data_IF_817343024701
#
_entry.id   IF_817343024701
#
_cell.length_a   1.000
_cell.length_b   1.000
_cell.length_c   1.000
_cell.angle_alpha   90.00
_cell.angle_beta   90.00
_cell.angle_gamma   90.00
#
_symmetry.space_group_name_H-M   'P 1'
#
loop_
_entity.id
_entity.type
_entity.pdbx_description
1 polymer ?
#
# COMPACT_ATOMS: atom_id res chain seq x y z
N UNK A 1 2.19 -4.42 11.41
CA UNK A 1 3.97 -4.24 11.41
C UNK A 1 4.13 -2.91 12.72
N UNK A 2 5.13 -2.30 12.37
CA UNK A 2 6.21 -1.66 13.26
C UNK A 2 5.06 -0.09 13.03
N UNK A 3 4.50 0.27 12.65
CA UNK A 3 3.90 1.46 12.32
C UNK A 3 2.69 1.71 13.61
N UNK A 4 2.17 1.06 13.97
CA UNK A 4 1.35 0.64 14.96
C UNK A 4 2.32 0.61 16.33
N UNK A 5 3.04 0.39 16.17
CA UNK A 5 3.96 0.66 17.80
C UNK A 5 4.53 2.39 18.01
N UNK A 6 5.09 3.03 16.37
CA UNK A 6 5.08 4.08 15.91
C UNK A 6 3.91 5.07 16.57
N UNK A 7 2.96 4.87 16.22
CA UNK A 7 2.09 5.43 16.41
C UNK A 7 1.98 5.81 17.54
N UNK A 8 1.86 4.55 18.09
CA UNK A 8 1.24 4.16 19.94
C UNK A 8 2.52 5.25 21.07
N UNK A 9 3.55 5.15 20.51
CA UNK A 9 4.61 5.68 20.75
C UNK A 9 4.75 7.13 20.81
N UNK A 10 4.14 7.33 19.58
CA UNK A 10 4.06 9.07 19.46
C UNK A 10 2.76 9.67 20.51
N UNK A 11 1.96 8.49 20.88
CA UNK A 11 0.96 8.84 21.40
C UNK A 11 1.08 8.95 23.03
N UNK A 12 1.30 8.01 23.07
CA UNK A 12 1.68 7.71 24.97
C UNK A 12 3.00 8.62 25.32
N UNK A 13 3.98 9.20 24.64
CA UNK A 13 4.87 10.13 24.66
C UNK A 13 4.71 11.41 24.42
N UNK A 14 3.33 11.95 23.85
CA UNK A 14 2.66 13.18 23.75
C UNK A 14 3.95 13.85 23.14
N UNK A 15 4.63 13.04 21.84
CA UNK A 15 5.36 13.83 20.77
C UNK A 15 4.94 14.56 19.73
N UNK A 16 3.74 14.61 20.03
CA UNK A 16 2.68 16.06 19.07
C UNK A 16 2.77 17.10 19.96
N UNK A 17 3.27 16.93 21.12
CA UNK A 17 3.38 18.45 21.81
C UNK A 17 4.34 19.20 21.48
N UNK A 18 5.73 18.78 21.24
CA UNK A 18 6.45 19.17 21.17
C UNK A 18 7.04 19.77 19.75
N UNK A 19 6.53 19.37 18.29
CA UNK A 19 6.46 20.01 17.24
C UNK A 19 5.03 19.09 16.30
N UNK A 20 4.90 20.19 15.16
CA UNK A 20 3.36 20.05 14.72
C UNK A 20 3.80 19.03 13.76
N UNK A 21 5.03 18.53 13.16
CA UNK A 21 5.49 17.78 12.61
C UNK A 21 6.61 16.74 13.32
N UNK A 22 6.42 15.15 13.56
CA UNK A 22 6.90 14.56 14.22
C UNK A 22 7.90 13.23 13.41
N UNK A 23 9.04 13.05 12.62
CA UNK A 23 9.83 12.28 11.75
C UNK A 23 9.95 11.33 12.36
N UNK A 24 9.62 9.95 12.72
CA UNK A 24 10.51 8.70 13.35
C UNK A 24 11.08 7.71 12.11
N UNK A 25 11.63 6.94 12.73
CA UNK A 25 12.27 5.55 12.22
C UNK A 25 12.78 4.58 12.73
N UNK A 26 12.34 3.32 12.46
CA UNK A 26 12.72 1.69 13.24
C UNK A 26 13.25 1.19 12.27
N UNK A 27 14.32 0.23 12.93
CA UNK A 27 14.75 -0.89 11.92
C UNK A 27 14.94 -1.76 13.02
N UNK A 28 14.39 -3.30 12.67
CA UNK A 28 14.30 -4.19 13.53
C UNK A 28 13.44 -5.66 13.22
N UNK A 29 13.28 -6.40 13.56
CA UNK A 29 12.67 -7.35 13.35
C UNK A 29 11.27 -7.34 13.10
N UNK A 30 10.10 -8.28 12.56
CA UNK A 30 8.75 -7.79 12.58
C UNK A 30 8.76 -9.13 12.18
N UNK A 31 7.25 -9.34 12.56
CA UNK A 31 6.69 -11.07 12.79
C UNK A 31 5.40 -10.86 11.76
N UNK A 32 4.81 -11.74 10.71
CA UNK A 32 3.64 -12.09 10.65
C UNK A 32 3.35 -13.48 10.11
N UNK A 33 1.99 -13.57 10.92
CA UNK A 33 1.56 -14.92 10.28
C UNK A 33 0.86 -15.21 8.82
N UNK A 34 2.17 -15.53 7.88
CA UNK A 34 1.93 -15.96 6.63
C UNK A 34 2.53 -16.96 6.34
N UNK A 35 1.75 -17.96 5.63
CA UNK A 35 2.18 -18.97 4.93
C UNK A 35 3.51 -18.91 4.58
N UNK A 36 4.64 -19.74 5.55
CA UNK A 36 6.21 -19.76 4.94
C UNK A 36 6.91 -19.82 3.38
N UNK A 37 7.14 -19.68 2.93
CA UNK A 37 7.38 -19.67 1.52
C UNK A 37 8.96 -18.99 1.16
N UNK A 38 9.88 -19.36 -0.14
CA UNK A 38 10.71 -18.57 -0.64
C UNK A 38 10.71 -17.03 -0.61
N UNK A 39 11.33 -16.64 -0.27
CA UNK A 39 11.82 -15.22 0.34
C UNK A 39 10.56 -14.74 0.90
N UNK A 40 9.63 -15.64 2.16
CA UNK A 40 9.04 -15.52 2.81
C UNK A 40 8.89 -15.63 3.99
N UNK A 41 9.20 -15.28 5.00
CA UNK A 41 9.70 -15.91 6.45
C UNK A 41 8.84 -15.21 7.42
N UNK A 42 8.07 -15.48 8.40
CA UNK A 42 7.43 -15.18 9.58
C UNK A 42 8.14 -14.06 10.17
N UNK A 43 9.57 -14.54 10.43
CA UNK A 43 10.06 -13.54 10.27
C UNK A 43 11.14 -12.35 9.75
N UNK A 44 11.18 -11.06 9.86
CA UNK A 44 11.53 -10.48 8.51
C UNK A 44 12.25 -9.07 9.52
N UNK A 45 13.16 -8.72 9.03
CA UNK A 45 13.62 -7.01 9.25
C UNK A 45 12.83 -6.24 8.42
N UNK A 46 12.39 -4.87 9.19
CA UNK A 46 12.41 -3.88 8.05
C UNK A 46 12.44 -2.72 8.91
N UNK A 47 13.37 -2.08 7.79
CA UNK A 47 13.48 -0.48 7.86
C UNK A 47 11.87 0.31 7.54
N UNK A 48 11.44 1.28 8.35
CA UNK A 48 10.21 2.00 8.36
C UNK A 48 10.66 3.52 9.14
N UNK A 49 9.91 4.37 8.08
CA UNK A 49 10.02 5.92 8.51
C UNK A 49 8.79 6.07 8.29
N UNK A 50 7.87 6.90 9.24
CA UNK A 50 6.49 7.69 9.96
C UNK A 50 6.60 9.36 9.92
N UNK A 51 6.00 9.71 9.11
CA UNK A 51 5.81 11.62 9.44
C UNK A 51 4.31 11.62 10.18
N UNK A 52 4.27 12.08 10.94
CA UNK A 52 3.02 12.45 11.83
C UNK A 52 2.86 13.85 12.10
N UNK A 53 1.58 14.21 12.37
CA UNK A 53 1.01 15.45 12.69
C UNK A 53 1.11 16.40 11.60
N UNK A 54 1.17 16.32 10.71
CA UNK A 54 1.13 17.23 8.93
C UNK A 54 0.59 16.57 8.02
N UNK A 55 -0.54 17.23 7.53
CA UNK A 55 -1.14 16.88 6.17
C UNK A 55 -1.00 17.60 4.72
N UNK A 56 0.39 18.02 5.08
CA UNK A 56 0.86 19.03 3.77
C UNK A 56 1.29 17.81 2.76
N UNK A 57 1.13 18.04 1.78
CA UNK A 57 1.58 16.99 0.43
C UNK A 57 2.96 17.32 0.22
N UNK A 58 4.27 17.87 0.80
CA UNK A 58 5.47 18.13 1.13
C UNK A 58 5.79 17.07 2.00
N UNK A 59 4.99 16.63 2.76
CA UNK A 59 5.83 15.77 3.42
C UNK A 59 5.30 14.39 3.27
N UNK A 60 4.53 13.90 2.31
CA UNK A 60 4.42 12.60 1.62
C UNK A 60 5.66 12.56 0.64
N UNK A 61 5.73 13.76 -0.37
CA UNK A 61 6.80 13.93 -1.48
C UNK A 61 8.12 13.89 -0.88
N UNK A 62 8.55 14.21 0.50
CA UNK A 62 9.71 13.95 1.31
C UNK A 62 10.24 12.66 1.41
N UNK A 63 9.32 12.21 1.95
CA UNK A 63 8.89 10.52 2.33
C UNK A 63 9.00 9.75 1.18
N UNK A 64 8.73 9.93 -0.08
CA UNK A 64 9.29 9.25 -1.16
C UNK A 64 10.51 10.00 -1.62
N UNK A 65 10.86 10.80 -1.77
CA UNK A 65 12.12 11.40 -2.06
C UNK A 65 13.16 10.24 -1.45
N UNK A 66 13.10 10.21 0.23
CA UNK A 66 13.76 9.70 0.97
C UNK A 66 13.73 7.92 0.72
N UNK A 67 12.64 7.50 0.44
CA UNK A 67 12.91 5.97 -0.22
C UNK A 67 13.53 5.95 -1.53
N UNK A 68 13.12 6.74 -2.12
CA UNK A 68 14.15 6.72 -3.98
C UNK A 68 15.53 6.79 -3.93
N UNK A 69 15.81 8.30 -2.72
CA UNK A 69 17.21 7.90 -2.14
C UNK A 69 17.97 6.78 -1.47
N UNK A 70 17.34 5.95 0.14
CA UNK A 70 17.76 5.11 0.08
C UNK A 70 18.04 4.11 -0.61
N UNK A 71 17.46 3.63 -1.80
CA UNK A 71 17.87 2.69 -2.14
C UNK A 71 18.56 2.75 -3.68
N UNK A 72 18.80 4.03 -4.38
CA UNK A 72 19.97 4.54 -4.85
C UNK A 72 21.18 4.39 -4.15
N UNK A 73 21.60 4.69 -2.80
CA UNK A 73 22.60 4.60 -2.14
C UNK A 73 22.83 3.46 -1.24
N UNK A 74 22.07 2.53 -2.22
CA UNK A 74 21.99 0.76 -1.74
C UNK A 74 22.30 0.49 -3.00
N UNK A 75 22.72 1.12 -3.92
CA UNK A 75 23.06 0.60 -5.46
C UNK A 75 22.19 0.30 -6.12
N UNK A 76 20.83 0.36 -5.96
CA UNK A 76 19.62 -0.26 -6.38
C UNK A 76 20.25 0.64 -8.04
N UNK A 77 20.15 0.40 -8.73
CA UNK A 77 19.55 0.68 -10.28
C UNK A 77 18.32 0.28 -10.88
N UNK A 78 17.80 1.30 -12.00
CA UNK A 78 16.44 1.07 -12.90
C UNK A 78 15.01 1.13 -11.85
N UNK A 79 14.98 2.02 -10.89
CA UNK A 79 13.91 2.04 -10.00
C UNK A 79 12.52 2.37 -10.37
N UNK A 80 11.95 1.88 -10.56
CA UNK A 80 10.55 2.69 -11.30
C UNK A 80 9.61 3.32 -9.77
N UNK A 81 9.49 4.05 -9.86
CA UNK A 81 7.94 5.29 -8.98
C UNK A 81 6.73 4.65 -9.39
N UNK A 82 6.03 4.46 -8.64
CA UNK A 82 4.59 4.04 -9.33
C UNK A 82 3.35 4.55 -7.94
N UNK A 83 2.90 5.99 -7.99
CA UNK A 83 1.97 6.46 -7.53
C UNK A 83 0.93 5.97 -7.67
N UNK A 84 0.26 5.31 -6.50
CA UNK A 84 -1.38 5.42 -6.70
C UNK A 84 -1.80 5.71 -5.41
N UNK A 85 -3.56 5.60 -5.50
CA UNK A 85 -4.14 6.00 -4.20
C UNK A 85 -5.16 5.02 -4.15
N UNK A 86 -5.53 4.80 -2.62
CA UNK A 86 -6.69 3.63 -2.55
C UNK A 86 -7.87 4.77 -2.01
N UNK A 87 -8.16 6.22 -2.04
CA UNK A 87 -9.18 7.15 -1.98
C UNK A 87 -9.58 7.47 -0.66
N UNK A 88 -9.99 8.54 -0.65
CA UNK A 88 -10.36 8.80 1.10
C UNK A 88 -12.12 8.14 1.48
N UNK A 89 -12.58 8.28 2.30
CA UNK A 89 -13.37 7.98 3.19
C UNK A 89 -14.94 8.42 2.46
N UNK A 90 -14.89 9.42 1.38
CA UNK A 90 -16.47 9.86 0.57
C UNK A 90 -15.91 9.09 -0.89
N UNK A 91 -14.77 8.56 -0.82
CA UNK A 91 -14.62 7.65 -3.00
C UNK A 91 -14.45 6.43 -2.43
N UNK A 92 -13.96 5.85 -1.34
CA UNK A 92 -13.60 4.24 -0.94
C UNK A 92 -15.21 3.73 -1.33
N UNK A 93 -16.37 3.94 -0.76
CA UNK A 93 -17.72 3.45 -0.70
C UNK A 93 -17.91 3.15 -2.72
N UNK A 94 -17.99 4.49 -3.29
CA UNK A 94 -18.46 4.40 -4.47
C UNK A 94 -17.06 3.45 -5.37
N UNK A 95 -16.18 3.27 -5.16
CA UNK A 95 -15.18 3.05 -5.76
C UNK A 95 -15.35 1.48 -5.08
N UNK A 96 -15.51 0.84 -4.42
CA UNK A 96 -15.67 -0.27 -3.91
C UNK A 96 -17.26 -0.79 -4.62
N UNK A 97 -18.22 -0.26 -4.90
CA UNK A 97 -19.50 -0.60 -5.39
C UNK A 97 -19.24 -0.68 -7.17
N UNK A 98 -18.15 0.05 -7.62
CA UNK A 98 -17.90 -0.10 -8.97
C UNK A 98 -17.18 -1.20 -9.18
N UNK A 99 -16.38 -1.60 -8.32
CA UNK A 99 -15.71 -2.97 -8.42
C UNK A 99 -16.44 -4.26 -8.32
N UNK A 100 -17.28 -3.97 -7.49
CA UNK A 100 -18.15 -5.36 -7.55
C UNK A 100 -19.04 -5.65 -8.36
N UNK A 101 -19.55 -4.27 -9.31
CA UNK A 101 -20.84 -4.30 -10.46
C UNK A 101 -19.21 -4.85 -11.69
N UNK A 102 -18.57 -4.04 -11.14
CA UNK A 102 -17.28 -4.58 -12.35
C UNK A 102 -16.85 -6.19 -11.97
N UNK A 103 -16.98 -6.45 -11.31
CA UNK A 103 -16.46 -8.52 -11.09
C UNK A 103 -17.98 -9.47 -10.73
N UNK A 104 -18.77 -8.54 -10.88
CA UNK A 104 -19.99 -9.19 -11.00
C UNK A 104 -20.08 -10.38 -11.81
N UNK A 105 -20.12 -10.24 -13.19
CA UNK A 105 -20.74 -11.45 -14.29
C UNK A 105 -19.30 -12.34 -14.06
N UNK A 106 -18.02 -12.11 -13.79
CA UNK A 106 -17.11 -12.46 -13.78
C UNK A 106 -16.73 -13.70 -12.53
N UNK A 107 -17.11 -13.25 -11.25
CA UNK A 107 -16.93 -13.76 -9.83
C UNK A 107 -16.97 -15.35 -10.16
N UNK A 108 -18.06 -15.85 -10.48
CA UNK A 108 -18.49 -17.78 -10.89
C UNK A 108 -17.22 -18.18 -11.17
N UNK A 109 -16.14 -17.33 -12.06
CA UNK A 109 -15.04 -17.94 -12.86
C UNK A 109 -13.99 -17.38 -12.09
N UNK A 110 -14.12 -16.79 -10.74
CA UNK A 110 -12.89 -16.55 -9.95
C UNK A 110 -12.38 -17.47 -8.98
N UNK A 111 -11.32 -17.50 -8.40
CA UNK A 111 -10.85 -18.80 -7.01
C UNK A 111 -11.68 -18.20 -6.23
N UNK A 112 -11.54 -19.70 -5.36
CA UNK A 112 -12.65 -19.13 -4.03
C UNK A 112 -12.20 -18.06 -3.11
N UNK A 113 -10.95 -17.60 -3.09
CA UNK A 113 -10.21 -16.87 -2.24
C UNK A 113 -11.11 -15.39 -2.68
N UNK A 114 -11.05 -15.74 -4.10
CA UNK A 114 -11.94 -13.61 -5.11
C UNK A 114 -13.25 -14.12 -4.41
N UNK A 115 -13.96 -15.18 -4.59
CA UNK A 115 -15.47 -15.26 -4.18
C UNK A 115 -15.46 -14.91 -2.57
N UNK A 116 -15.03 -15.43 -1.81
CA UNK A 116 -15.10 -15.41 -0.49
C UNK A 116 -14.65 -13.51 -0.07
N UNK A 117 -13.77 -13.07 -0.87
CA UNK A 117 -13.34 -11.59 -0.41
C UNK A 117 -14.07 -10.39 -1.58
N UNK A 118 -14.83 -10.92 -2.43
CA UNK A 118 -15.72 -10.15 -3.25
C UNK A 118 -16.71 -9.52 -2.04
N UNK A 119 -17.39 -9.97 -1.20
CA UNK A 119 -18.28 -8.68 -0.19
C UNK A 119 -17.52 -8.80 0.76
N UNK A 120 -16.54 -8.89 1.09
CA UNK A 120 -15.85 -8.50 2.45
C UNK A 120 -14.91 -7.24 1.78
N UNK A 121 -13.57 -7.32 0.94
CA UNK A 121 -12.78 -6.08 0.45
C UNK A 121 -12.69 -6.82 -0.93
N UNK A 122 -13.56 -6.33 -1.75
CA UNK A 122 -13.55 -6.21 -3.12
C UNK A 122 -12.16 -5.63 -3.70
N UNK A 123 -11.90 -4.69 -3.30
CA UNK A 123 -10.29 -4.39 -3.91
C UNK A 123 -8.73 -5.41 -3.81
N UNK A 124 -9.12 -6.16 -3.49
CA UNK A 124 -8.28 -7.54 -3.02
C UNK A 124 -8.51 -8.48 -4.02
N UNK A 125 -9.45 -8.40 -5.24
CA UNK A 125 -9.65 -8.78 -6.62
C UNK A 125 -8.70 -9.07 -7.22
N UNK A 126 -7.79 -7.15 -6.81
CA UNK A 126 -7.08 -7.08 -7.59
C UNK A 126 -5.76 -7.34 -7.85
N UNK A 127 -5.88 -8.59 -6.62
CA UNK A 127 -4.60 -8.77 -6.26
C UNK A 127 -4.41 -10.36 -6.46
N UNK A 128 -5.73 -10.82 -7.70
CA UNK A 128 -5.07 -11.82 -7.85
C UNK A 128 -4.25 -12.12 -8.73
N UNK A 129 -3.94 -13.59 -8.98
CA UNK A 129 -2.97 -14.11 -9.62
C UNK A 129 -3.00 -14.76 -10.76
N UNK A 130 -4.71 -15.03 -11.09
CA UNK A 130 -5.06 -16.07 -11.92
C UNK A 130 -5.05 -14.62 -13.45
N UNK A 131 -4.20 -15.77 -14.37
CA UNK A 131 -4.07 -15.23 -15.94
C UNK A 131 -5.17 -14.28 -16.43
N UNK A 132 -6.89 -14.67 -16.25
CA UNK A 132 -7.88 -13.79 -17.13
C UNK A 132 -8.33 -12.40 -16.25
N UNK A 133 -8.00 -12.48 -14.84
CA UNK A 133 -7.86 -11.27 -13.75
C UNK A 133 -6.82 -9.92 -14.23
N UNK A 134 -5.81 -10.83 -14.52
CA UNK A 134 -4.28 -9.44 -14.91
C UNK A 134 -4.80 -8.66 -16.19
N UNK A 135 -5.89 -9.38 -17.44
CA UNK A 135 -6.41 -8.77 -18.40
C UNK A 135 -7.45 -7.79 -17.89
N UNK A 136 -8.45 -8.10 -17.20
CA UNK A 136 -9.39 -7.46 -16.93
C UNK A 136 -8.79 -6.11 -15.79
N UNK A 137 -7.54 -6.46 -14.91
CA UNK A 137 -6.97 -5.14 -14.81
C UNK A 137 -6.28 -4.08 -15.49
N UNK A 138 -6.33 -4.28 -16.63
CA UNK A 138 -5.87 -3.38 -17.79
C UNK A 138 -6.83 -2.56 -17.95
N UNK A 139 -8.37 -2.74 -18.17
CA UNK A 139 -9.13 -2.30 -18.39
C UNK A 139 -10.05 -1.32 -17.45
N UNK A 140 -9.84 -2.15 -16.16
CA UNK A 140 -9.82 -1.30 -14.56
C UNK A 140 -8.85 -0.04 -14.16
N UNK A 141 -7.09 -0.12 -14.95
CA UNK A 141 -6.82 0.96 -14.44
C UNK A 141 -7.36 2.09 -15.14
N UNK A 142 -7.99 1.91 -15.85
CA UNK A 142 -8.69 2.61 -16.75
C UNK A 142 -9.86 3.93 -16.14
N UNK A 143 -10.65 3.29 -15.56
CA UNK A 143 -11.71 3.51 -14.37
C UNK A 143 -10.85 4.20 -12.83
N UNK A 144 -9.47 3.82 -12.91
CA UNK A 144 -9.10 4.31 -11.19
C UNK A 144 -8.47 5.40 -11.76
N UNK A 145 -8.06 5.78 -12.85
CA UNK A 145 -7.88 7.36 -12.65
C UNK A 145 -8.49 8.34 -12.86
N UNK A 146 -10.32 7.86 -12.62
CA UNK A 146 -11.01 9.09 -12.56
C UNK A 146 -11.14 9.22 -10.91
N UNK A 147 -10.82 8.20 -9.81
CA UNK A 147 -11.41 8.36 -8.22
C UNK A 147 -9.95 8.56 -7.35
N UNK A 148 -9.03 9.02 -7.70
CA UNK A 148 -7.89 8.94 -6.96
C UNK A 148 -7.33 10.60 -6.57
N UNK A 149 -7.46 11.23 -5.57
CA UNK A 149 -7.01 12.39 -5.17
C UNK A 149 -6.41 12.70 -4.23
N UNK A 150 -6.55 11.93 -3.00
CA UNK A 150 -6.54 12.27 -1.40
C UNK A 150 -5.89 11.10 -0.78
N UNK A 151 -5.57 9.88 -0.98
CA UNK A 151 -4.72 8.51 -0.15
C UNK A 151 -3.30 8.20 -1.02
N UNK A 152 -1.86 8.62 -1.17
CA UNK A 152 -0.80 7.92 -1.61
C UNK A 152 -0.46 6.73 -1.35
N UNK A 153 -0.47 5.65 -2.29
CA UNK A 153 0.18 4.76 -2.12
C UNK A 153 1.55 4.48 -2.96
N UNK A 154 2.46 4.45 -2.30
CA UNK A 154 3.77 4.18 -3.22
C UNK A 154 3.98 3.10 -3.42
N UNK A 155 4.20 2.20 -4.55
CA UNK A 155 4.79 1.05 -4.76
C UNK A 155 6.32 2.13 -5.92
N UNK A 156 7.61 0.47 -5.35
CA UNK A 156 8.76 1.03 -5.93
C UNK A 156 9.03 -0.57 -6.84
N UNK A 157 9.39 -0.23 -7.95
CA UNK A 157 9.32 -1.79 -8.60
C UNK A 157 10.90 -1.64 -8.52
N UNK A 158 11.20 -2.71 -8.45
CA UNK A 158 12.99 -3.41 -9.40
C UNK A 158 12.30 -3.72 -10.29
N UNK A 159 13.55 -3.38 -11.79
CA UNK A 159 13.44 -4.63 -12.76
C UNK A 159 14.28 -5.24 -12.76
N UNK A 160 14.31 -7.02 -12.56
CA UNK A 160 15.28 -7.29 -12.81
C UNK A 160 15.37 -7.28 -14.14
N UNK A 161 16.85 -7.34 -14.54
CA UNK A 161 17.61 -7.27 -15.78
C UNK A 161 17.41 -8.89 -15.93
#
# INVERSE_FOLDING_TARGET
>A
ENTAAAVRSYLENKLYADTNLCKLFYIGSMFRYDRPQAGRYREFHQFGVEALGEANPAVDAEIISLAVQFLKDLGLKDIKLLLNSVGCPKCRPVYRQRLQEFFKPVIDEMCDDCKSRYDRNPMRLLDCKMKNVKSWRKTLLLLLIVFAMNVMIISIKYKNS
#
